data_IF_952127274357
#
_entry.id   IF_952127274357
#
_cell.length_a   1.000
_cell.length_b   1.000
_cell.length_c   1.000
_cell.angle_alpha   90.00
_cell.angle_beta   90.00
_cell.angle_gamma   90.00
#
_symmetry.space_group_name_H-M   'P 1'
#
loop_
_entity.id
_entity.type
_entity.pdbx_description
1 polymer ?
#
# COMPACT_ATOMS: atom_id res chain seq x y z
N UNK A 1 9.03 38.76 -44.25
CA UNK A 1 8.17 38.85 -43.49
C UNK A 1 7.25 38.20 -43.20
N UNK A 2 6.86 37.69 -42.04
CA UNK A 2 5.91 36.99 -41.29
C UNK A 2 5.30 35.74 -41.81
N UNK A 3 5.88 34.25 -41.02
CA UNK A 3 4.83 33.88 -40.04
C UNK A 3 4.43 32.88 -40.32
N UNK A 4 4.59 31.45 -40.69
CA UNK A 4 3.83 30.23 -40.18
C UNK A 4 4.64 29.53 -39.83
N UNK A 5 5.30 29.46 -38.78
CA UNK A 5 5.38 28.50 -38.11
C UNK A 5 4.40 27.65 -37.72
N UNK A 6 3.90 26.50 -38.55
CA UNK A 6 3.10 25.45 -38.42
C UNK A 6 3.11 24.59 -36.45
N UNK A 7 2.04 25.41 -36.26
CA UNK A 7 1.78 25.31 -34.80
C UNK A 7 1.69 23.56 -34.11
N UNK A 8 2.81 22.57 -33.98
CA UNK A 8 3.35 21.73 -32.98
C UNK A 8 2.67 21.95 -31.41
N UNK A 9 1.74 22.22 -31.77
CA UNK A 9 1.38 22.62 -29.84
C UNK A 9 0.28 21.42 -29.64
N UNK A 10 0.42 20.54 -30.04
CA UNK A 10 -0.66 19.05 -29.66
C UNK A 10 0.01 18.88 -28.45
N UNK A 11 -0.78 19.67 -27.37
CA UNK A 11 -1.73 19.28 -25.83
C UNK A 11 -0.53 18.28 -24.98
N UNK A 12 0.35 18.56 -24.74
CA UNK A 12 0.44 17.86 -23.53
C UNK A 12 -0.15 17.68 -22.55
N UNK A 13 -1.66 17.75 -22.67
CA UNK A 13 -2.43 17.72 -21.39
C UNK A 13 -1.65 16.28 -20.27
N UNK A 14 -0.80 16.92 -19.36
CA UNK A 14 -0.61 15.78 -18.54
C UNK A 14 -2.11 15.89 -17.49
N UNK A 15 -2.98 15.07 -17.80
CA UNK A 15 -3.58 14.81 -17.26
C UNK A 15 -3.34 13.93 -15.82
N UNK A 16 -3.83 14.86 -14.68
CA UNK A 16 -2.66 14.84 -13.26
C UNK A 16 -4.27 13.52 -12.81
N UNK A 17 -3.86 11.80 -13.42
CA UNK A 17 -4.76 11.01 -13.02
C UNK A 17 -4.35 11.15 -11.67
N UNK A 18 -5.72 12.08 -10.42
CA UNK A 18 -6.00 11.53 -8.83
C UNK A 18 -6.29 9.98 -8.81
N UNK A 19 -5.41 9.51 -8.84
CA UNK A 19 -5.76 7.77 -8.80
C UNK A 19 -6.36 7.84 -7.18
N UNK A 20 -6.84 7.54 -6.78
CA UNK A 20 -7.57 7.15 -5.49
C UNK A 20 -7.13 5.94 -5.39
N UNK A 21 -5.63 5.51 -4.90
CA UNK A 21 -5.05 4.09 -4.56
C UNK A 21 -5.13 4.75 -2.81
N UNK A 22 -4.97 3.66 -2.54
CA UNK A 22 -4.80 3.32 -0.82
C UNK A 22 -4.43 5.09 -0.10
N UNK A 23 -5.44 5.59 0.87
CA UNK A 23 -4.59 6.45 1.29
C UNK A 23 -3.29 6.63 2.11
N UNK A 24 -3.48 5.24 3.04
CA UNK A 24 -2.58 5.41 4.03
C UNK A 24 -2.35 3.83 3.95
N UNK A 25 -1.38 3.34 4.71
CA UNK A 25 -0.63 1.86 5.30
C UNK A 25 -0.42 1.91 6.81
N UNK A 26 -1.32 1.95 7.53
CA UNK A 26 -0.53 1.70 9.14
C UNK A 26 -0.63 0.28 9.44
N UNK A 27 1.01 0.09 10.11
CA UNK A 27 1.61 -1.18 10.34
C UNK A 27 2.03 -1.05 11.46
N UNK A 28 2.01 -2.55 12.64
CA UNK A 28 2.39 -2.13 13.86
C UNK A 28 2.84 -4.04 13.83
N UNK A 29 4.35 -4.43 14.45
CA UNK A 29 4.84 -5.02 14.93
C UNK A 29 4.87 -5.77 15.85
N UNK A 30 4.23 -6.72 16.61
CA UNK A 30 4.28 -7.03 17.87
C UNK A 30 5.63 -8.35 18.06
N UNK A 31 7.02 -8.14 18.43
CA UNK A 31 7.31 -9.16 18.68
C UNK A 31 7.47 -10.33 19.64
N UNK A 32 6.60 -10.08 20.59
CA UNK A 32 6.03 -11.27 21.45
C UNK A 32 5.04 -12.22 20.81
N UNK A 33 4.18 -11.82 20.25
CA UNK A 33 2.95 -12.32 19.10
C UNK A 33 3.33 -13.24 17.76
N UNK A 34 4.78 -12.04 17.40
CA UNK A 34 5.45 -12.22 15.78
C UNK A 34 4.53 -11.60 15.31
N UNK A 35 3.54 -11.12 15.26
CA UNK A 35 2.41 -10.79 14.39
C UNK A 35 2.38 -9.16 14.06
N UNK A 36 1.95 -9.22 12.67
CA UNK A 36 2.40 -7.87 11.98
C UNK A 36 0.74 -7.49 12.08
N UNK A 37 0.40 -6.39 12.17
CA UNK A 37 -0.70 -5.93 11.80
C UNK A 37 -0.53 -4.40 11.20
N UNK A 38 -1.91 -5.26 9.86
CA UNK A 38 -1.71 -4.31 8.76
C UNK A 38 -3.23 -3.49 8.76
N UNK A 39 -3.43 -2.05 8.56
CA UNK A 39 -4.77 -1.32 8.28
C UNK A 39 -4.24 -0.27 6.39
N UNK A 40 -4.59 -0.89 5.95
CA UNK A 40 -4.81 -0.21 4.60
C UNK A 40 -6.13 0.92 4.43
N UNK A 41 -6.03 2.33 4.48
CA UNK A 41 -7.13 3.01 4.53
C UNK A 41 -7.43 3.24 3.33
N UNK A 42 -8.31 2.98 2.59
CA UNK A 42 -8.91 2.94 1.39
C UNK A 42 -10.47 3.42 1.32
N UNK A 43 -10.99 4.51 1.22
CA UNK A 43 -12.40 5.35 1.28
C UNK A 43 -12.98 4.68 0.22
N UNK A 44 -14.28 3.75 0.02
CA UNK A 44 -15.16 3.40 -1.12
C UNK A 44 -16.45 3.02 -1.34
N UNK A 45 -16.85 3.73 -2.38
CA UNK A 45 -18.47 3.24 -2.03
C UNK A 45 -19.08 2.39 -1.91
N UNK A 46 -18.28 0.85 -3.22
CA UNK A 46 -18.79 -0.06 -2.54
C UNK A 46 -17.93 -1.08 -2.48
N UNK A 47 -17.71 -1.93 -1.29
CA UNK A 47 -16.52 -2.41 -1.05
C UNK A 47 -16.05 -4.22 -1.88
N UNK A 48 -17.51 -4.09 -3.07
CA UNK A 48 -17.12 -5.27 -3.74
C UNK A 48 -16.48 -5.22 -5.19
N UNK A 49 -16.79 -3.96 -5.62
CA UNK A 49 -16.33 -3.23 -6.80
C UNK A 49 -15.21 -2.32 -7.16
N UNK A 50 -15.12 -1.66 -5.91
CA UNK A 50 -13.79 -1.07 -5.58
C UNK A 50 -12.99 -1.15 -4.63
N UNK A 51 -12.17 -2.51 -4.31
CA UNK A 51 -11.06 -2.32 -3.31
C UNK A 51 -10.28 -2.85 -3.44
N UNK A 52 -9.45 -3.18 -2.21
CA UNK A 52 -7.71 -3.42 -1.86
C UNK A 52 -7.66 -5.10 -2.15
N UNK A 53 -7.53 -5.27 -3.69
CA UNK A 53 -7.04 -6.79 -4.34
C UNK A 53 -6.04 -6.97 -3.83
N UNK A 54 -4.84 -6.53 -3.43
CA UNK A 54 -3.68 -7.49 -2.78
C UNK A 54 -3.23 -6.98 -1.89
N UNK A 55 -2.50 -7.50 -0.83
CA UNK A 55 -1.66 -6.67 0.29
C UNK A 55 -0.57 -8.03 0.09
N UNK A 56 0.77 -7.65 0.02
CA UNK A 56 2.23 -8.17 -0.60
C UNK A 56 2.89 -7.87 0.72
N UNK A 57 3.45 -9.01 1.29
CA UNK A 57 4.44 -8.22 2.53
C UNK A 57 5.72 -9.02 2.02
N UNK A 58 6.92 -8.17 2.43
CA UNK A 58 8.11 -8.12 1.90
C UNK A 58 8.93 -8.50 2.73
N UNK A 59 10.00 -8.96 3.27
CA UNK A 59 11.39 -8.97 4.45
C UNK A 59 12.67 -8.91 3.28
N UNK A 60 12.97 -7.79 3.72
CA UNK A 60 14.83 -7.20 3.27
C UNK A 60 14.21 -7.36 1.40
N UNK A 61 13.11 -7.40 1.30
CA UNK A 61 13.27 -7.50 -0.76
C UNK A 61 12.13 -8.72 -1.11
N UNK A 62 12.33 -9.68 -0.13
CA UNK A 62 11.85 -10.89 -0.54
C UNK A 62 10.49 -11.06 0.34
N UNK A 63 9.55 -11.07 -1.25
CA UNK A 63 8.07 -11.40 -1.28
C UNK A 63 8.28 -12.66 0.13
N UNK A 64 7.48 -12.50 0.86
CA UNK A 64 6.78 -14.01 2.10
C UNK A 64 5.45 -13.97 2.41
N UNK A 65 4.54 -13.25 1.85
CA UNK A 65 3.27 -13.78 1.93
C UNK A 65 2.34 -12.76 0.71
N UNK A 66 1.62 -13.17 -0.07
CA UNK A 66 0.79 -12.45 -1.24
C UNK A 66 -1.01 -13.21 -0.81
N UNK A 67 -1.45 -12.08 -0.28
CA UNK A 67 -2.90 -12.55 0.12
C UNK A 67 -3.75 -11.58 -0.95
N UNK A 68 -4.76 -12.54 -1.43
CA UNK A 68 -5.50 -11.80 -2.48
C UNK A 68 -6.76 -11.55 -1.88
N UNK A 69 -8.00 -10.90 -1.94
CA UNK A 69 -9.14 -10.37 -1.98
C UNK A 69 -10.09 -9.43 -3.04
N UNK A 70 -11.37 -10.32 -2.56
CA UNK A 70 -11.77 -9.67 -3.96
C UNK A 70 -13.20 -9.05 -3.66
N UNK A 71 -13.20 -8.78 -2.26
CA UNK A 71 -13.93 -7.64 -1.24
C UNK A 71 -13.22 -6.88 -0.42
N UNK A 72 -13.03 -5.51 -0.18
CA UNK A 72 -12.60 -5.07 1.05
C UNK A 72 -13.53 -5.21 2.52
N UNK A 73 -13.24 -5.34 3.48
CA UNK A 73 -13.61 -5.43 5.30
C UNK A 73 -14.73 -4.38 5.38
N UNK A 74 -14.69 -3.58 5.02
CA UNK A 74 -15.45 -1.76 5.11
C UNK A 74 -15.25 -0.78 3.83
N UNK A 75 -16.68 -0.03 3.71
CA UNK A 75 -16.19 0.84 3.19
C UNK A 75 -15.13 1.86 3.44
N UNK A 76 -13.76 2.17 4.52
CA UNK A 76 -12.87 2.99 4.74
C UNK A 76 -11.61 2.33 5.01
N UNK A 77 -11.79 0.82 5.04
CA UNK A 77 -10.27 0.12 5.16
C UNK A 77 -10.19 -1.44 5.17
N UNK A 78 -9.25 -1.90 4.73
CA UNK A 78 -8.64 -3.37 4.41
C UNK A 78 -8.12 -3.37 5.94
N UNK A 79 -8.27 -4.82 6.84
CA UNK A 79 -7.68 -4.60 7.55
C UNK A 79 -6.86 -6.05 7.70
N UNK A 80 -5.57 -6.34 8.14
CA UNK A 80 -5.21 -8.04 7.93
C UNK A 80 -4.12 -8.07 9.23
N UNK A 81 -3.78 -9.58 9.38
CA UNK A 81 -3.09 -9.85 10.63
C UNK A 81 -2.51 -11.47 9.89
N UNK A 82 -1.20 -10.86 10.19
CA UNK A 82 -0.05 -12.13 9.51
C UNK A 82 1.02 -12.34 10.60
N UNK A 83 1.48 -13.90 10.62
CA UNK A 83 2.29 -14.17 11.74
C UNK A 83 3.52 -14.38 10.84
N UNK A 84 4.63 -13.69 11.75
CA UNK A 84 6.20 -13.56 10.55
C UNK A 84 7.22 -14.22 11.81
N UNK A 85 7.18 -15.17 12.30
CA UNK A 85 7.74 -16.20 12.95
C UNK A 85 9.39 -15.80 12.97
N UNK A 86 10.27 -15.22 11.38
CA UNK A 86 11.29 -15.28 11.07
C UNK A 86 11.70 -13.80 10.96
N UNK A 87 10.59 -12.57 11.36
CA UNK A 87 11.31 -11.09 11.73
C UNK A 87 12.31 -11.05 12.67
N UNK A 88 13.26 -10.33 12.30
CA UNK A 88 14.27 -10.06 13.50
C UNK A 88 14.35 -8.39 13.28
N UNK A 89 15.01 -7.84 14.42
CA UNK A 89 15.28 -6.72 14.49
C UNK A 89 16.11 -6.18 13.46
N UNK A 90 16.04 -5.00 13.01
CA UNK A 90 16.75 -4.35 11.79
C UNK A 90 16.63 -4.52 10.70
N UNK A 91 15.26 -6.33 10.53
CA UNK A 91 14.41 -6.15 9.35
C UNK A 91 13.95 -5.33 8.61
N UNK A 92 14.01 -5.31 7.10
CA UNK A 92 12.59 -4.30 6.71
C UNK A 92 11.37 -4.72 6.11
N UNK A 93 10.31 -4.36 6.82
CA UNK A 93 8.94 -4.97 6.08
C UNK A 93 8.73 -4.01 5.43
N UNK A 94 8.31 -4.64 4.46
CA UNK A 94 7.92 -4.04 3.12
C UNK A 94 6.09 -4.54 2.54
N UNK A 95 5.37 -3.23 3.08
CA UNK A 95 4.22 -3.27 2.52
C UNK A 95 3.37 -2.91 1.56
N UNK A 96 3.34 -3.60 0.10
CA UNK A 96 2.36 -3.03 -0.37
C UNK A 96 0.83 -3.67 -0.90
N UNK A 97 0.02 -2.36 -1.32
CA UNK A 97 -1.44 -2.87 -1.30
C UNK A 97 -1.65 -1.93 -2.93
N UNK A 98 -2.60 -3.19 -3.40
CA UNK A 98 -2.67 -2.75 -4.63
C UNK A 98 -4.86 -2.46 -4.76
N UNK A 99 -5.05 -1.63 -5.19
CA UNK A 99 -6.49 -1.24 -5.78
C UNK A 99 -6.61 -1.94 -6.34
N UNK A 100 -8.03 -2.54 -6.72
CA UNK A 100 -8.71 -3.58 -7.87
C UNK A 100 -8.84 -3.15 -9.49
N UNK A 101 -9.06 -1.90 -8.81
CA UNK A 101 -9.08 -0.55 -10.06
C UNK A 101 -7.60 0.26 -10.73
N UNK A 102 -7.70 0.53 -9.60
CA UNK A 102 -6.12 1.75 -9.84
C UNK A 102 -4.97 2.02 -8.83
N UNK A 103 -3.99 1.73 -8.84
CA UNK A 103 -3.09 2.20 -7.90
C UNK A 103 -2.29 1.10 -6.44
N UNK A 104 -1.52 1.76 -6.61
CA UNK A 104 -0.51 1.07 -5.04
C UNK A 104 0.19 1.92 -4.52
N UNK A 105 -0.09 1.21 -3.07
CA UNK A 105 0.59 2.18 -1.84
C UNK A 105 1.69 0.98 -1.21
N UNK A 106 2.79 1.47 -0.90
CA UNK A 106 3.81 0.90 -0.41
C UNK A 106 3.84 2.00 0.89
N UNK A 107 4.26 0.93 2.25
CA UNK A 107 4.96 1.52 3.16
C UNK A 107 5.53 0.81 3.92
N UNK A 108 7.01 1.47 4.92
CA UNK A 108 8.17 0.61 4.91
C UNK A 108 8.00 0.09 6.08
N UNK A 109 8.21 -0.15 7.47
CA UNK A 109 8.74 -0.62 8.51
C UNK A 109 10.17 -1.36 8.73
N UNK A 110 10.94 -0.05 9.85
CA UNK A 110 12.22 -0.81 10.07
C UNK A 110 11.57 -1.56 11.39
N UNK A 111 11.39 -2.94 11.35
CA UNK A 111 11.63 -3.29 13.03
C UNK A 111 13.05 -3.11 14.01
N UNK A 112 12.55 -2.10 14.97
CA UNK A 112 13.35 -1.59 16.17
C UNK A 112 13.44 -2.09 17.41
N UNK A 113 13.93 -2.49 18.34
CA UNK A 113 13.68 -2.51 19.62
C UNK A 113 12.31 -1.66 20.29
N UNK A 114 11.18 -2.33 20.79
CA UNK A 114 10.33 -1.64 21.57
C UNK A 114 11.31 -0.57 22.28
N UNK A 115 10.42 1.04 22.57
CA UNK A 115 10.99 1.82 23.38
C UNK A 115 11.15 1.46 24.94
N UNK A 116 11.73 0.66 25.79
CA UNK A 116 11.73 0.37 27.04
C UNK A 116 11.54 1.79 27.64
N UNK A 117 10.06 1.99 27.46
CA UNK A 117 9.83 2.96 28.82
C UNK A 117 9.59 2.25 30.68
N UNK A 118 10.96 2.50 30.93
CA UNK A 118 11.18 2.58 32.21
C UNK A 118 10.29 3.43 33.06
#
# INVERSE_FOLDING_TARGET
>A
MKKIVIFIFLLTLSIISYSHSASEIKATFDFNSKMLYVTVEHSVKDVKSHYIKKIEIQINGKTIITQNYTKQQNENNQDAAYLITDALIGDKITINASCNILGTKKFTLLLNQPENNE
#
